data_IF_347813265622
#
_entry.id   IF_347813265622
#
_cell.length_a   1.000
_cell.length_b   1.000
_cell.length_c   1.000
_cell.angle_alpha   90.00
_cell.angle_beta   90.00
_cell.angle_gamma   90.00
#
_symmetry.space_group_name_H-M   'P 1'
#
loop_
_entity.id
_entity.type
_entity.pdbx_description
1 polymer ?
#
# COMPACT_ATOMS: atom_id res chain seq x y z
N UNK A 1 -18.84 -2.17 -10.85
CA UNK A 1 -18.38 -1.49 -11.25
C UNK A 1 -17.70 -1.98 -12.56
N UNK A 2 -17.79 -1.05 -13.94
CA UNK A 2 -18.61 -1.57 -15.33
C UNK A 2 -17.41 -2.09 -16.04
N UNK A 3 -15.93 -1.59 -15.79
CA UNK A 3 -14.58 -2.33 -16.23
C UNK A 3 -14.08 -3.05 -16.15
N UNK A 4 -14.53 -3.37 -14.59
CA UNK A 4 -13.84 -5.36 -13.99
C UNK A 4 -14.47 -6.05 -15.01
N UNK A 5 -16.03 -6.00 -15.65
CA UNK A 5 -16.89 -7.49 -16.02
C UNK A 5 -16.80 -7.47 -17.65
N UNK A 6 -15.89 -6.46 -18.08
CA UNK A 6 -15.57 -5.62 -19.83
C UNK A 6 -15.03 -6.89 -20.13
N UNK A 7 -14.79 -7.25 -21.05
CA UNK A 7 -13.63 -8.02 -22.27
C UNK A 7 -12.61 -6.89 -22.03
N UNK A 8 -11.59 -7.80 -22.65
CA UNK A 8 -10.12 -6.86 -22.39
C UNK A 8 -10.58 -6.09 -24.00
N UNK A 9 -10.91 -6.72 -25.20
CA UNK A 9 -11.08 -5.67 -26.21
C UNK A 9 -12.20 -5.07 -26.14
N UNK A 10 -13.01 -4.78 -25.45
CA UNK A 10 -13.85 -3.49 -24.91
C UNK A 10 -13.99 -2.03 -23.82
N UNK A 11 -12.81 -2.90 -22.88
CA UNK A 11 -12.56 -2.24 -22.28
C UNK A 11 -12.00 -0.75 -22.39
N UNK A 12 -11.14 -0.89 -23.47
CA UNK A 12 -10.21 0.52 -23.74
C UNK A 12 -11.66 1.60 -24.43
N UNK A 13 -12.57 1.35 -24.99
CA UNK A 13 -13.50 2.17 -25.20
C UNK A 13 -14.34 2.57 -24.38
N UNK A 14 -15.29 1.68 -23.28
CA UNK A 14 -15.22 1.78 -21.82
C UNK A 14 -14.69 2.44 -21.27
N UNK A 15 -13.40 2.29 -20.87
CA UNK A 15 -12.38 3.41 -20.50
C UNK A 15 -11.96 4.96 -20.69
N UNK A 16 -12.21 5.33 -21.81
CA UNK A 16 -12.27 6.27 -22.72
C UNK A 16 -13.73 7.04 -22.45
N UNK A 17 -14.98 5.59 -22.73
CA UNK A 17 -16.12 7.07 -22.30
C UNK A 17 -16.00 7.27 -21.28
N UNK A 18 -15.87 6.69 -20.21
CA UNK A 18 -15.98 6.69 -19.04
C UNK A 18 -15.02 7.88 -18.40
N UNK A 19 -14.50 8.22 -18.90
CA UNK A 19 -13.07 9.68 -18.75
C UNK A 19 -13.43 10.49 -19.24
N UNK A 20 -13.77 10.80 -20.16
CA UNK A 20 -14.89 11.75 -21.29
C UNK A 20 -16.16 12.59 -20.36
N UNK A 21 -16.63 11.18 -20.17
CA UNK A 21 -18.01 11.43 -19.35
C UNK A 21 -17.57 12.59 -18.29
N UNK A 22 -16.72 11.33 -17.00
CA UNK A 22 -16.10 12.37 -15.62
C UNK A 22 -15.98 13.88 -15.98
N UNK A 23 -15.04 14.01 -16.83
CA UNK A 23 -14.62 14.92 -17.43
C UNK A 23 -15.60 16.21 -17.92
N UNK A 24 -16.48 16.11 -18.48
CA UNK A 24 -17.86 16.78 -19.26
C UNK A 24 -19.42 16.60 -17.92
N UNK A 25 -18.81 16.36 -17.48
CA UNK A 25 -20.01 16.15 -15.99
C UNK A 25 -19.61 16.50 -14.57
N UNK A 26 -17.97 16.46 -14.46
CA UNK A 26 -17.34 16.82 -13.20
C UNK A 26 -16.46 18.35 -13.83
N UNK A 27 -17.12 19.60 -13.38
CA UNK A 27 -16.13 20.69 -13.55
C UNK A 27 -15.34 20.69 -12.49
N UNK A 28 -15.15 20.05 -11.20
CA UNK A 28 -14.34 20.16 -10.06
C UNK A 28 -13.23 19.18 -10.29
N UNK A 29 -11.66 19.66 -10.44
CA UNK A 29 -10.82 18.95 -11.02
C UNK A 29 -10.57 17.87 -9.52
N UNK A 30 -10.95 18.19 -8.53
CA UNK A 30 -10.67 17.38 -6.75
C UNK A 30 -11.80 16.11 -6.68
N UNK A 31 -12.57 16.37 -7.63
CA UNK A 31 -13.74 15.63 -7.30
C UNK A 31 -13.74 14.51 -9.08
N UNK A 32 -12.94 14.59 -10.10
CA UNK A 32 -12.98 14.00 -10.63
C UNK A 32 -11.85 13.18 -10.82
N UNK A 33 -10.81 13.17 -10.16
CA UNK A 33 -8.81 12.65 -9.91
C UNK A 33 -9.80 11.70 -8.98
N UNK A 34 -10.38 10.92 -8.50
CA UNK A 34 -10.63 9.07 -7.85
C UNK A 34 -11.07 8.65 -8.56
N UNK A 35 -11.63 9.37 -9.72
CA UNK A 35 -12.26 8.33 -10.90
C UNK A 35 -11.75 7.61 -12.04
N UNK A 36 -10.99 8.84 -12.42
CA UNK A 36 -9.74 8.78 -12.89
C UNK A 36 -8.75 7.42 -12.80
N UNK A 37 -8.12 7.78 -11.31
CA UNK A 37 -7.32 7.35 -11.07
C UNK A 37 -7.75 5.76 -10.52
N UNK A 38 -9.22 5.68 -10.23
CA UNK A 38 -9.79 4.10 -10.34
C UNK A 38 -9.66 3.73 -11.38
N UNK A 39 -10.09 4.09 -13.10
CA UNK A 39 -10.26 4.08 -14.32
C UNK A 39 -8.40 3.42 -14.31
N UNK A 40 -7.84 4.49 -14.75
CA UNK A 40 -6.31 3.64 -14.64
C UNK A 40 -5.82 2.99 -13.80
N UNK A 41 -6.20 2.79 -12.78
CA UNK A 41 -5.74 1.63 -12.03
C UNK A 41 -6.25 0.31 -12.52
N UNK A 42 -7.51 0.05 -12.84
CA UNK A 42 -8.05 -1.06 -13.49
C UNK A 42 -7.53 -1.43 -15.09
N UNK A 43 -7.20 -0.89 -15.54
CA UNK A 43 -6.67 -0.35 -16.75
C UNK A 43 -5.26 -0.98 -16.61
N UNK A 44 -4.41 -0.62 -16.05
CA UNK A 44 -2.83 -1.73 -15.06
C UNK A 44 -3.32 -2.85 -15.02
N UNK A 45 -4.32 -2.88 -14.36
CA UNK A 45 -4.06 -4.32 -13.83
C UNK A 45 -4.91 -5.22 -14.64
N UNK A 46 -5.49 -4.56 -15.82
CA UNK A 46 -6.66 -5.11 -16.40
C UNK A 46 -5.14 -5.77 -17.74
N UNK A 47 -4.26 -4.79 -18.38
CA UNK A 47 -3.44 -4.91 -19.19
C UNK A 47 -2.22 -4.88 -18.55
N UNK A 48 -1.70 -6.22 -18.07
CA UNK A 48 -0.43 -6.40 -17.54
C UNK A 48 0.81 -6.78 -18.47
N UNK A 49 0.33 -7.24 -19.65
CA UNK A 49 1.07 -7.12 -20.92
C UNK A 49 1.83 -6.23 -21.93
N UNK A 50 0.94 -5.12 -21.50
CA UNK A 50 1.26 -3.39 -21.91
C UNK A 50 2.48 -2.77 -21.23
N UNK A 51 2.88 -2.02 -22.08
CA UNK A 51 4.04 -0.96 -21.75
C UNK A 51 2.84 -0.04 -21.14
N UNK A 52 3.26 0.85 -20.02
CA UNK A 52 2.68 2.28 -19.94
C UNK A 52 2.27 3.47 -21.22
N UNK A 53 3.34 3.38 -22.43
CA UNK A 53 2.93 4.05 -23.15
C UNK A 53 1.84 3.59 -24.07
N UNK A 54 1.35 2.12 -24.28
CA UNK A 54 0.68 1.92 -25.13
C UNK A 54 -0.68 1.46 -24.97
N UNK A 55 -0.54 1.87 -22.96
CA UNK A 55 -2.19 2.07 -22.17
C UNK A 55 -2.22 3.60 -22.49
N UNK A 56 -1.29 3.90 -22.59
CA UNK A 56 -1.58 6.11 -22.45
C UNK A 56 -2.38 6.39 -24.01
N UNK A 57 -1.60 5.44 -24.83
CA UNK A 57 -2.20 6.12 -26.19
C UNK A 57 -3.61 5.18 -26.49
N UNK A 58 -3.63 4.03 -25.84
CA UNK A 58 -5.19 3.65 -25.81
C UNK A 58 -6.26 4.36 -25.11
N UNK A 59 -5.81 5.10 -23.84
CA UNK A 59 -6.31 5.78 -23.07
C UNK A 59 -6.73 7.00 -23.65
N UNK A 60 -5.72 7.72 -24.34
CA UNK A 60 -5.50 9.20 -24.46
C UNK A 60 -4.99 10.24 -23.52
N UNK A 61 -4.76 9.25 -21.91
CA UNK A 61 -4.26 10.01 -21.26
C UNK A 61 -3.35 9.94 -20.91
N UNK A 62 -2.23 10.80 -19.80
CA UNK A 62 -0.99 10.18 -19.19
C UNK A 62 -1.10 9.92 -17.85
N UNK A 63 -0.83 8.91 -17.99
CA UNK A 63 -0.57 8.04 -16.94
C UNK A 63 0.44 8.10 -15.85
N UNK A 64 1.34 8.60 -15.67
CA UNK A 64 2.79 9.62 -15.71
C UNK A 64 2.27 10.08 -13.98
N UNK A 65 0.85 10.61 -14.44
CA UNK A 65 0.58 11.77 -13.75
C UNK A 65 -0.69 11.27 -12.20
N UNK A 66 -0.89 10.09 -12.51
CA UNK A 66 -1.89 9.24 -11.52
C UNK A 66 -0.86 8.66 -10.36
N UNK A 67 -1.57 8.83 -9.21
CA UNK A 67 -1.30 8.11 -8.04
C UNK A 67 -0.65 7.00 -8.17
N UNK A 68 -1.17 5.67 -8.91
CA UNK A 68 -0.67 4.47 -9.09
C UNK A 68 0.88 3.95 -9.20
N UNK A 69 0.57 5.35 -11.02
CA UNK A 69 2.00 4.89 -11.27
C UNK A 69 3.58 5.78 -10.50
N UNK A 70 2.76 6.58 -9.85
CA UNK A 70 4.04 7.27 -8.80
C UNK A 70 4.35 6.02 -8.22
N UNK A 71 3.87 5.80 -7.04
CA UNK A 71 4.05 4.58 -6.33
C UNK A 71 4.27 3.65 -6.63
N UNK A 72 3.94 3.05 -7.93
CA UNK A 72 4.63 1.72 -8.29
C UNK A 72 6.05 2.07 -8.63
N UNK A 73 6.49 3.45 -9.26
CA UNK A 73 8.05 3.60 -9.56
C UNK A 73 8.78 4.18 -8.38
N UNK A 74 8.22 4.68 -7.23
CA UNK A 74 9.16 4.61 -6.12
C UNK A 74 9.41 3.39 -5.60
N UNK A 75 8.21 2.80 -5.47
CA UNK A 75 8.97 1.61 -4.43
C UNK A 75 9.67 0.49 -5.99
N UNK A 76 9.41 0.37 -7.27
CA UNK A 76 10.21 0.05 -7.93
C UNK A 76 12.21 0.48 -8.26
N UNK A 77 12.02 2.08 -7.44
CA UNK A 77 13.46 3.19 -7.23
C UNK A 77 13.61 2.67 -5.71
N UNK A 78 12.71 1.84 -4.56
CA UNK A 78 13.41 1.30 -3.60
C UNK A 78 14.21 0.10 -3.49
N UNK A 79 13.09 -1.21 -4.07
CA UNK A 79 13.71 -1.95 -4.55
C UNK A 79 14.74 -2.61 -5.14
N UNK A 80 14.90 -1.59 -6.33
CA UNK A 80 16.11 -1.77 -7.25
C UNK A 80 17.29 -0.90 -6.38
N UNK A 81 17.51 -0.30 -5.97
CA UNK A 81 18.53 0.42 -5.28
C UNK A 81 18.62 -0.05 -4.09
N UNK A 82 18.25 -1.12 -3.27
CA UNK A 82 18.17 -1.88 -2.17
C UNK A 82 18.59 -2.90 -3.07
N UNK A 83 18.56 -3.67 -3.64
CA UNK A 83 19.06 -5.07 -4.30
C UNK A 83 20.70 -4.42 -5.10
N UNK A 84 20.70 -3.55 -5.33
CA UNK A 84 21.90 -3.05 -6.19
C UNK A 84 22.98 -3.19 -4.68
N UNK A 85 22.41 -2.24 -3.94
CA UNK A 85 23.49 -2.08 -2.73
C UNK A 85 23.87 -3.20 -1.96
N UNK A 86 22.82 -4.24 -1.58
CA UNK A 86 22.82 -5.76 -1.11
C UNK A 86 23.97 -6.44 -1.72
N UNK A 87 23.65 -6.41 -3.52
CA UNK A 87 24.83 -7.04 -4.69
C UNK A 87 26.56 -6.73 -4.50
N UNK A 88 26.64 -5.61 -4.38
CA UNK A 88 27.32 -4.63 -3.86
C UNK A 88 28.28 -5.04 -2.44
N UNK A 89 27.22 -5.23 -1.46
CA UNK A 89 27.94 -5.56 -0.29
C UNK A 89 28.04 -7.36 -0.23
N UNK A 90 27.45 -7.43 -0.66
CA UNK A 90 27.78 -9.86 -1.71
C UNK A 90 29.13 -9.40 -2.12
N UNK A 91 29.21 -8.66 -3.29
CA UNK A 91 30.60 -8.83 -4.23
C UNK A 91 31.53 -8.25 -3.05
N UNK A 92 31.73 -7.23 -1.89
CA UNK A 92 32.81 -6.53 -1.36
C UNK A 92 33.44 -7.41 -0.30
N UNK A 93 32.00 -7.57 0.27
CA UNK A 93 32.49 -7.82 2.22
C UNK A 93 31.93 -9.83 2.28
N UNK A 94 31.57 -10.60 0.65
CA UNK A 94 30.81 -11.77 1.09
C UNK A 94 29.32 -11.82 1.95
N UNK A 95 28.85 -13.22 2.06
CA UNK A 95 27.68 -13.25 2.48
C UNK A 95 26.86 -12.03 3.33
N UNK A 96 26.02 -11.41 2.86
CA UNK A 96 25.04 -10.40 4.04
C UNK A 96 24.26 -11.61 4.82
N UNK A 97 23.50 -11.01 6.16
CA UNK A 97 23.14 -11.55 6.84
C UNK A 97 21.53 -11.11 6.89
N UNK A 98 21.01 -11.78 7.07
CA UNK A 98 19.08 -11.91 6.12
C UNK A 98 18.61 -10.26 7.49
N UNK A 99 19.23 -10.10 8.53
CA UNK A 99 18.68 -9.07 9.40
C UNK A 99 19.06 -7.57 8.80
N UNK A 100 20.50 -7.54 8.35
CA UNK A 100 21.13 -6.40 7.79
C UNK A 100 20.65 -6.09 6.22
N UNK A 101 20.28 -7.06 5.86
CA UNK A 101 19.71 -7.21 4.30
C UNK A 101 17.92 -6.57 4.96
N UNK A 102 17.22 -7.04 5.76
CA UNK A 102 16.37 -6.46 6.01
C UNK A 102 15.79 -5.17 6.46
N UNK A 103 17.03 -4.46 7.44
CA UNK A 103 17.19 -3.18 7.37
C UNK A 103 17.84 -2.23 6.39
N UNK A 104 18.35 -2.82 5.50
CA UNK A 104 18.25 -2.11 4.22
C UNK A 104 17.15 -1.86 3.19
N UNK A 105 16.61 -3.27 3.29
CA UNK A 105 15.71 -3.25 2.46
C UNK A 105 14.32 -2.00 3.12
N UNK A 106 13.92 -1.63 4.47
CA UNK A 106 13.40 -0.72 5.19
C UNK A 106 14.24 0.66 5.24
N UNK A 107 15.35 1.30 4.57
CA UNK A 107 15.49 2.57 4.16
C UNK A 107 14.78 3.07 3.61
N UNK A 108 14.66 4.29 3.92
CA UNK A 108 13.90 5.65 2.90
C UNK A 108 15.04 5.77 1.99
N UNK A 109 14.34 6.06 0.70
CA UNK A 109 15.42 6.71 -0.23
C UNK A 109 16.53 7.58 -0.26
N UNK A 110 16.19 8.23 0.02
CA UNK A 110 17.52 9.20 0.42
C UNK A 110 18.74 8.59 1.43
N UNK A 111 18.03 7.85 2.20
CA UNK A 111 19.42 7.00 2.99
C UNK A 111 19.85 5.80 2.05
N UNK A 112 19.02 4.98 1.49
CA UNK A 112 19.63 4.57 0.35
C UNK A 112 20.88 4.73 -0.45
N UNK A 113 20.59 6.17 -0.84
CA UNK A 113 21.60 6.63 -2.06
C UNK A 113 22.35 7.33 -1.06
N UNK A 114 22.98 7.82 0.08
CA UNK A 114 23.36 8.12 1.22
C UNK A 114 24.21 6.65 1.24
N UNK A 115 23.49 5.59 1.44
CA UNK A 115 24.42 3.91 2.12
C UNK A 115 24.85 4.06 0.83
N UNK A 116 24.48 4.13 -0.62
CA UNK A 116 25.65 3.73 -1.63
C UNK A 116 26.55 4.94 -2.11
N UNK A 117 26.68 5.98 -1.89
CA UNK A 117 27.96 6.60 -1.67
C UNK A 117 29.13 6.38 -0.60
N UNK A 118 28.53 6.43 0.87
CA UNK A 118 29.44 5.26 1.93
C UNK A 118 30.18 4.45 1.85
N UNK A 119 29.40 3.50 1.14
CA UNK A 119 29.53 2.07 0.89
C UNK A 119 31.10 1.96 -0.07
N UNK A 120 31.13 3.24 -0.71
CA UNK A 120 32.50 3.40 -1.44
C UNK A 120 33.31 3.55 -0.99
N UNK A 121 33.64 4.20 1.06
CA UNK A 121 34.25 4.80 1.62
C UNK A 121 34.88 3.47 2.69
N UNK A 122 33.67 2.45 2.72
CA UNK A 122 33.88 1.13 3.45
C UNK A 122 35.21 0.54 3.32
N UNK A 123 36.08 0.17 4.45
CA UNK A 123 37.25 -0.62 4.71
C UNK A 123 36.86 -1.87 5.00
N UNK A 124 35.37 -1.80 6.03
CA UNK A 124 34.95 -3.17 6.38
C UNK A 124 33.75 -3.68 7.08
N UNK A 125 32.98 -4.47 7.24
CA UNK A 125 31.42 -4.96 7.15
C UNK A 125 31.29 -4.03 8.46
N UNK A 126 31.79 -4.06 9.77
CA UNK A 126 31.24 -3.27 10.36
C UNK A 126 31.17 -2.18 10.42
N UNK A 127 31.52 -1.09 9.72
CA UNK A 127 31.55 0.18 9.25
C UNK A 127 29.87 0.68 8.74
N UNK A 128 29.14 -0.30 8.15
CA UNK A 128 27.76 -0.98 7.61
C UNK A 128 26.83 -0.98 8.83
N UNK A 129 27.77 -1.95 9.73
CA UNK A 129 26.66 -1.50 11.20
C UNK A 129 26.39 -0.64 11.78
N UNK A 130 28.16 0.18 11.99
CA UNK A 130 27.69 1.41 12.63
C UNK A 130 26.78 2.66 11.74
N UNK A 131 27.01 2.70 10.63
CA UNK A 131 26.28 3.30 9.54
C UNK A 131 24.64 2.94 10.07
N UNK A 132 24.15 1.75 9.75
CA UNK A 132 22.79 1.60 10.10
C UNK A 132 22.25 2.21 11.05
N UNK A 133 23.39 2.07 12.30
CA UNK A 133 23.00 2.34 13.46
C UNK A 133 22.38 3.57 13.82
N UNK A 134 23.08 4.44 12.91
CA UNK A 134 22.99 6.18 13.07
C UNK A 134 21.95 6.49 12.35
N UNK A 135 21.04 5.64 11.31
CA UNK A 135 19.97 5.42 10.25
C UNK A 135 18.76 5.22 10.93
N UNK A 136 19.00 4.50 12.17
CA UNK A 136 17.71 3.45 13.21
C UNK A 136 17.82 4.10 13.94
N UNK A 137 17.33 5.46 14.35
CA UNK A 137 16.36 5.46 15.06
C UNK A 137 15.15 4.75 15.30
N UNK A 138 14.83 4.25 16.63
CA UNK A 138 13.92 3.08 16.76
C UNK A 138 11.95 3.82 16.44
N UNK A 139 11.82 3.08 15.84
CA UNK A 139 10.35 3.11 15.14
C UNK A 139 9.76 4.82 14.84
N UNK A 140 9.57 4.95 13.50
CA UNK A 140 8.37 6.13 13.25
C UNK A 140 7.61 6.48 14.67
N UNK A 141 8.26 7.34 14.84
CA UNK A 141 7.18 8.17 15.96
C UNK A 141 5.91 8.09 15.16
N UNK A 142 4.97 7.22 15.49
CA UNK A 142 3.58 7.52 14.81
C UNK A 142 3.17 9.08 15.22
N UNK A 143 3.28 9.84 15.08
CA UNK A 143 2.64 11.43 14.72
C UNK A 143 1.29 10.54 14.31
N UNK A 144 0.56 10.47 15.25
CA UNK A 144 -0.87 10.27 15.70
C UNK A 144 -1.31 11.32 15.92
N UNK A 145 -0.45 12.77 15.30
CA UNK A 145 -0.64 14.19 16.39
C UNK A 145 -1.80 14.98 15.06
N UNK A 146 -2.62 14.34 14.12
CA UNK A 146 -3.54 14.74 13.10
C UNK A 146 -4.85 14.01 12.95
N UNK A 147 -4.75 13.09 13.85
CA UNK A 147 -6.25 12.23 13.93
C UNK A 147 -7.11 12.98 15.01
N UNK A 148 -8.22 13.65 14.42
CA UNK A 148 -9.06 14.43 15.39
C UNK A 148 -10.03 13.34 15.91
N UNK A 149 -9.55 12.26 16.74
CA UNK A 149 -10.86 11.53 17.27
C UNK A 149 -10.51 11.03 18.55
N UNK A 150 -11.12 11.40 19.85
CA UNK A 150 -11.04 11.61 21.10
C UNK A 150 -10.00 9.90 21.31
N UNK A 151 -9.16 9.97 22.26
CA UNK A 151 -8.74 8.40 22.09
C UNK A 151 -9.62 7.72 23.72
N UNK A 152 -10.12 6.89 23.25
CA UNK A 152 -10.28 5.66 23.74
C UNK A 152 -9.38 4.38 23.62
N UNK A 153 -8.43 4.42 24.58
CA UNK A 153 -7.28 3.44 25.04
C UNK A 153 -8.02 2.40 24.47
N UNK A 154 -6.86 1.67 23.27
CA UNK A 154 -7.23 -0.22 22.83
C UNK A 154 -6.14 -0.53 23.39
N UNK A 155 -6.04 -1.69 24.78
CA UNK A 155 -4.76 -2.44 24.82
C UNK A 155 -5.11 -3.64 23.91
N UNK A 156 -3.76 -4.32 23.30
CA UNK A 156 -3.86 -5.49 22.02
C UNK A 156 -3.49 -6.31 23.27
N UNK A 157 -4.40 -6.93 24.52
CA UNK A 157 -4.83 -8.43 24.76
C UNK A 157 -5.92 -8.77 25.02
N UNK A 158 -6.88 -8.94 24.68
CA UNK A 158 -8.52 -9.55 24.98
C UNK A 158 -9.13 -9.45 23.37
N UNK A 159 -8.97 -10.49 22.51
CA UNK A 159 -9.45 -11.12 21.60
C UNK A 159 -9.55 -12.26 21.18
N UNK A 160 -10.10 -13.00 22.48
CA UNK A 160 -10.87 -14.07 22.19
C UNK A 160 -12.38 -14.16 22.93
N UNK A 161 -13.58 -13.35 22.71
CA UNK A 161 -14.87 -13.91 22.54
C UNK A 161 -15.56 -12.96 21.63
N UNK A 162 -16.47 -13.41 21.25
CA UNK A 162 -17.74 -12.53 20.27
C UNK A 162 -18.04 -11.91 19.27
N UNK A 163 -17.80 -11.94 18.48
CA UNK A 163 -18.47 -11.65 17.20
C UNK A 163 -20.04 -11.71 17.36
N UNK A 164 -20.82 -11.08 17.66
CA UNK A 164 -21.81 -10.84 16.57
C UNK A 164 -22.68 -9.61 16.63
N UNK A 165 -22.75 -8.98 15.13
CA UNK A 165 -23.50 -7.65 14.74
C UNK A 165 -25.10 -7.39 14.90
N UNK A 166 -25.09 -6.24 15.27
CA UNK A 166 -26.34 -5.36 16.11
C UNK A 166 -27.65 -5.87 15.10
N UNK A 167 -28.36 -5.95 16.30
CA UNK A 167 -30.07 -5.38 15.79
C UNK A 167 -31.03 -4.48 17.13
N UNK A 168 -31.08 -3.56 16.68
CA UNK A 168 -32.22 -2.63 17.40
C UNK A 168 -32.75 -3.22 18.66
N UNK A 169 -33.38 -3.53 19.92
CA UNK A 169 -34.50 -2.96 20.38
C UNK A 169 -35.91 -3.59 20.01
N UNK A 170 -35.75 -4.48 20.03
CA UNK A 170 -37.72 -5.29 20.40
C UNK A 170 -37.35 -6.14 21.57
N UNK A 171 -38.57 -5.34 22.11
CA UNK A 171 -39.43 -5.91 23.53
C UNK A 171 -39.68 -7.35 23.23
N UNK A 172 -39.37 -7.81 24.67
CA UNK A 172 -39.84 -9.46 24.80
C UNK A 172 -41.46 -9.01 25.14
N UNK A 173 -42.52 -10.18 24.26
CA UNK A 173 -43.57 -10.14 25.18
C UNK A 173 -43.84 -11.36 26.09
N UNK A 174 -45.05 -11.37 27.21
CA UNK A 174 -45.22 -11.54 28.31
C UNK A 174 -45.67 -13.49 28.07
N UNK A 175 -45.60 -14.20 29.66
CA UNK A 175 -46.33 -15.53 28.95
C UNK A 175 -44.56 -16.37 28.47
N UNK A 176 -44.39 -17.62 29.99
CA UNK A 176 -45.37 -18.01 30.92
C UNK A 176 -44.10 -18.91 31.15
N UNK A 177 -44.77 -19.50 32.71
CA UNK A 177 -43.81 -20.38 33.85
C UNK A 177 -43.58 -21.92 33.30
N UNK A 178 -42.56 -22.28 33.93
CA UNK A 178 -42.23 -23.69 34.56
C UNK A 178 -42.56 -24.65 33.83
N UNK A 179 -41.44 -25.59 33.20
CA UNK A 179 -41.06 -26.86 34.45
C UNK A 179 -39.14 -27.41 34.20
N UNK A 180 -38.58 -27.41 35.54
CA UNK A 180 -37.90 -28.31 35.58
C UNK A 180 -37.75 -29.77 35.58
N UNK A 181 -37.06 -30.52 34.65
CA UNK A 181 -37.08 -32.05 35.16
C UNK A 181 -35.68 -31.92 34.57
N UNK A 182 -35.03 -32.57 36.20
CA UNK A 182 -33.97 -33.62 36.09
C UNK A 182 -34.00 -34.47 35.35
N UNK A 183 -32.12 -34.79 35.07
CA UNK A 183 -31.65 -36.30 34.97
C UNK A 183 -31.93 -37.71 34.56
N UNK A 184 -31.31 -38.45 33.64
CA UNK A 184 -29.98 -38.79 34.22
C UNK A 184 -28.47 -38.53 33.94
#
# INVERSE_FOLDING_TARGET
>A
MVLTTVEETQAPEAARYLLARTQQQIVDPEASRPIIEMIATIMVYKFTNLSRQEVDAMLGLQLADTRVYREAKEEGRLEGESALILRLLQRRFGAVDGVLASRIQALEIEQLEALAEALLDFTALNELVLWLNRYSQPLRDLRFDNVPFGRTQFAPTLWTKSVTVGAQSLRPPIDWDIIPTQVP
#
